data_IF_962119431473
#
_entry.id   IF_962119431473
#
_cell.length_a   1.000
_cell.length_b   1.000
_cell.length_c   1.000
_cell.angle_alpha   90.00
_cell.angle_beta   90.00
_cell.angle_gamma   90.00
#
_symmetry.space_group_name_H-M   'P 1'
#
loop_
_entity.id
_entity.type
_entity.pdbx_description
1 polymer ?
2 non-polymer ?
3 water ?
#
# COMPACT_ATOMS: atom_id res chain seq x y z
N UNK A 9 21.52 8.78 -8.82
CA UNK A 9 20.08 8.58 -9.07
C UNK A 9 19.72 7.10 -9.22
N UNK A 10 18.50 6.73 -8.81
CA UNK A 10 18.06 5.34 -8.95
C UNK A 10 17.94 4.99 -10.43
N UNK A 11 18.36 3.78 -10.82
CA UNK A 11 18.23 3.35 -12.22
C UNK A 11 17.01 2.43 -12.47
N UNK A 12 16.22 2.15 -11.43
CA UNK A 12 15.08 1.25 -11.55
C UNK A 12 13.91 1.86 -12.29
N UNK A 13 13.37 1.17 -13.30
CA UNK A 13 12.16 1.66 -13.96
C UNK A 13 11.02 1.84 -12.95
N UNK A 14 10.41 3.01 -12.94
CA UNK A 14 9.30 3.30 -12.04
C UNK A 14 8.29 4.20 -12.72
N UNK A 15 7.05 4.13 -12.29
CA UNK A 15 6.01 5.02 -12.80
C UNK A 15 4.92 5.16 -11.77
N UNK A 16 4.29 6.32 -11.75
CA UNK A 16 3.11 6.54 -10.91
C UNK A 16 2.28 7.55 -11.69
N UNK A 17 1.24 7.08 -12.33
CA UNK A 17 0.36 7.94 -13.15
C UNK A 17 -0.99 8.10 -12.48
N UNK A 18 -1.65 9.22 -12.74
CA UNK A 18 -2.86 9.59 -12.03
C UNK A 18 -4.00 9.86 -13.01
N UNK A 19 -5.24 9.69 -12.55
CA UNK A 19 -6.38 9.95 -13.43
C UNK A 19 -6.50 11.46 -13.69
N UNK A 20 -6.95 11.82 -14.90
CA UNK A 20 -7.19 13.21 -15.23
C UNK A 20 -8.50 13.60 -14.57
N UNK A 21 -8.43 14.46 -13.54
CA UNK A 21 -9.65 14.80 -12.79
C UNK A 21 -10.71 15.53 -13.59
N UNK A 22 -10.32 16.14 -14.71
CA UNK A 22 -11.30 16.84 -15.54
C UNK A 22 -11.84 15.97 -16.67
N UNK A 23 -11.30 14.74 -16.86
CA UNK A 23 -11.81 13.85 -17.89
C UNK A 23 -12.92 12.97 -17.33
N UNK A 24 -13.99 13.62 -16.83
CA UNK A 24 -15.12 12.89 -16.25
C UNK A 24 -15.75 12.00 -17.31
N UNK A 25 -16.13 10.79 -16.93
CA UNK A 25 -16.66 9.83 -17.88
C UNK A 25 -15.60 8.97 -18.55
N UNK A 26 -14.32 9.18 -18.22
CA UNK A 26 -13.24 8.41 -18.79
C UNK A 26 -12.23 8.12 -17.66
N UNK A 27 -11.32 7.16 -17.89
CA UNK A 27 -10.19 6.97 -16.98
C UNK A 27 -8.93 7.21 -17.82
N UNK A 28 -8.50 8.50 -17.92
CA UNK A 28 -7.32 8.87 -18.72
C UNK A 28 -6.14 9.02 -17.75
N UNK A 29 -5.10 8.23 -17.91
CA UNK A 29 -3.92 8.33 -17.05
C UNK A 29 -3.02 9.46 -17.50
N UNK A 30 -2.42 10.15 -16.56
CA UNK A 30 -1.53 11.27 -16.84
C UNK A 30 -0.20 11.09 -16.17
N UNK A 31 0.86 11.42 -16.90
CA UNK A 31 2.19 11.43 -16.33
C UNK A 31 2.71 12.85 -16.13
N UNK A 32 2.14 13.85 -16.82
CA UNK A 32 2.72 15.21 -16.69
C UNK A 32 2.20 16.00 -15.49
N UNK A 33 1.19 15.49 -14.81
CA UNK A 33 0.57 16.09 -13.65
C UNK A 33 1.59 16.24 -12.54
N UNK A 34 1.40 17.23 -11.63
CA UNK A 34 2.29 17.37 -10.48
C UNK A 34 2.12 16.10 -9.63
N UNK A 35 3.20 15.54 -9.12
CA UNK A 35 3.05 14.27 -8.37
C UNK A 35 2.62 13.01 -9.21
N UNK A 36 2.84 13.09 -10.53
CA UNK A 36 2.78 11.92 -11.39
C UNK A 36 4.19 11.80 -11.97
N UNK A 37 4.66 10.58 -12.26
CA UNK A 37 6.02 10.39 -12.71
C UNK A 37 6.22 9.21 -13.64
N UNK A 38 7.22 9.32 -14.50
CA UNK A 38 7.75 8.24 -15.30
C UNK A 38 9.25 8.37 -15.15
N UNK A 39 9.97 7.27 -14.87
CA UNK A 39 11.43 7.35 -14.79
C UNK A 39 12.11 6.10 -15.28
N UNK A 40 13.35 6.26 -15.74
CA UNK A 40 14.22 5.16 -16.13
C UNK A 40 13.61 4.26 -17.20
N UNK A 41 13.00 4.88 -18.21
CA UNK A 41 12.53 4.15 -19.37
C UNK A 41 11.06 3.85 -19.48
N UNK A 42 10.29 3.94 -18.37
CA UNK A 42 8.85 3.66 -18.45
C UNK A 42 8.18 4.74 -19.28
N UNK A 43 7.27 4.32 -20.15
CA UNK A 43 6.54 5.26 -20.99
C UNK A 43 5.03 5.13 -20.74
N UNK A 44 4.28 6.17 -21.08
CA UNK A 44 2.82 6.15 -21.02
C UNK A 44 2.39 6.41 -22.45
N UNK A 45 1.84 5.39 -23.12
CA UNK A 45 1.46 5.48 -24.53
C UNK A 45 0.11 4.86 -24.72
N UNK A 46 -0.83 5.59 -25.38
CA UNK A 46 -2.18 5.08 -25.61
C UNK A 46 -2.85 4.61 -24.31
N UNK A 47 -2.64 5.38 -23.24
CA UNK A 47 -3.21 5.11 -21.91
C UNK A 47 -2.65 3.88 -21.20
N UNK A 48 -1.50 3.35 -21.68
CA UNK A 48 -0.89 2.17 -21.09
C UNK A 48 0.55 2.42 -20.65
N UNK A 49 1.00 1.75 -19.58
CA UNK A 49 2.40 1.88 -19.16
C UNK A 49 3.22 0.86 -19.97
N UNK A 50 4.35 1.30 -20.51
CA UNK A 50 5.20 0.44 -21.33
C UNK A 50 6.46 0.13 -20.57
N UNK A 51 6.71 -1.14 -20.38
CA UNK A 51 7.83 -1.66 -19.61
C UNK A 51 9.11 -1.61 -20.42
N UNK A 52 10.18 -0.99 -19.93
CA UNK A 52 11.40 -0.86 -20.76
C UNK A 52 12.34 -2.05 -20.75
N UNK A 53 12.25 -2.90 -19.74
CA UNK A 53 13.16 -4.03 -19.61
C UNK A 53 12.54 -5.15 -18.81
N UNK A 54 13.00 -6.36 -19.06
CA UNK A 54 12.53 -7.54 -18.36
C UNK A 54 12.88 -7.50 -16.87
N UNK A 55 12.05 -8.12 -16.06
CA UNK A 55 12.33 -8.21 -14.63
C UNK A 55 11.10 -8.33 -13.76
N UNK A 56 11.32 -8.39 -12.46
CA UNK A 56 10.23 -8.45 -11.49
C UNK A 56 9.77 -7.03 -11.21
N UNK A 57 8.45 -6.84 -11.20
CA UNK A 57 7.88 -5.53 -10.92
C UNK A 57 6.71 -5.65 -10.01
N UNK A 58 6.57 -4.66 -9.11
CA UNK A 58 5.34 -4.51 -8.37
C UNK A 58 4.46 -3.67 -9.32
N UNK A 59 3.22 -4.06 -9.49
CA UNK A 59 2.24 -3.32 -10.25
C UNK A 59 1.12 -3.01 -9.29
N UNK A 60 0.68 -1.75 -9.22
CA UNK A 60 -0.39 -1.40 -8.31
C UNK A 60 -1.31 -0.37 -8.89
N UNK A 61 -2.54 -0.32 -8.37
CA UNK A 61 -3.49 0.67 -8.81
C UNK A 61 -4.58 0.83 -7.78
N UNK A 62 -5.01 2.05 -7.55
CA UNK A 62 -6.16 2.32 -6.73
C UNK A 62 -7.15 3.13 -7.54
N UNK A 63 -8.42 2.75 -7.50
CA UNK A 63 -9.50 3.52 -8.07
C UNK A 63 -10.50 3.78 -6.95
N UNK A 64 -11.33 4.80 -7.09
CA UNK A 64 -12.31 5.12 -6.05
C UNK A 64 -13.59 5.42 -6.74
N UNK A 65 -14.62 4.65 -6.41
CA UNK A 65 -15.94 4.87 -6.96
C UNK A 65 -16.81 5.54 -5.90
N UNK A 66 -17.79 6.31 -6.34
CA UNK A 66 -18.70 7.00 -5.43
C UNK A 66 -20.08 7.07 -6.08
N UNK A 67 -21.09 6.95 -5.28
CA UNK A 67 -22.46 7.10 -5.75
C UNK A 67 -23.30 7.74 -4.66
N UNK A 68 -24.43 8.32 -5.06
CA UNK A 68 -25.35 8.94 -4.12
C UNK A 68 -26.56 8.02 -4.08
N UNK A 69 -26.66 7.20 -3.04
CA UNK A 69 -27.74 6.23 -2.91
C UNK A 69 -27.60 5.06 -3.87
N UNK A 70 -28.66 4.26 -4.02
CA UNK A 70 -28.60 3.08 -4.89
C UNK A 70 -29.67 3.11 -5.99
N UNK A 71 -29.25 2.98 -7.26
CA UNK A 71 -30.22 3.04 -8.36
C UNK A 71 -30.99 1.74 -8.60
N UNK A 75 -25.71 -2.34 -9.62
CA UNK A 75 -24.41 -1.73 -9.95
C UNK A 75 -23.28 -2.72 -9.67
N UNK A 76 -22.47 -3.01 -10.68
CA UNK A 76 -21.30 -3.87 -10.54
C UNK A 76 -20.11 -3.02 -10.98
N UNK A 77 -19.11 -2.91 -10.10
CA UNK A 77 -17.93 -2.11 -10.37
C UNK A 77 -16.74 -3.05 -10.56
N UNK A 78 -15.98 -2.89 -11.62
CA UNK A 78 -14.82 -3.72 -11.86
C UNK A 78 -13.58 -2.86 -12.06
N UNK A 79 -12.45 -3.40 -11.68
CA UNK A 79 -11.15 -2.79 -11.84
C UNK A 79 -10.23 -3.94 -12.26
N UNK A 80 -9.51 -3.76 -13.38
CA UNK A 80 -8.67 -4.82 -13.93
C UNK A 80 -7.34 -4.29 -14.44
N UNK A 81 -6.26 -4.94 -14.08
CA UNK A 81 -4.93 -4.64 -14.62
C UNK A 81 -4.58 -5.76 -15.56
N UNK A 82 -4.26 -5.40 -16.80
CA UNK A 82 -3.92 -6.40 -17.81
C UNK A 82 -2.55 -6.14 -18.42
N UNK A 83 -2.00 -7.18 -19.00
CA UNK A 83 -0.71 -7.16 -19.65
C UNK A 83 -0.89 -7.53 -21.13
N UNK A 84 -0.25 -6.78 -22.03
CA UNK A 84 -0.24 -7.08 -23.46
C UNK A 84 1.23 -7.26 -23.82
N UNK A 85 1.64 -8.49 -24.11
CA UNK A 85 3.02 -8.78 -24.44
C UNK A 85 3.25 -8.59 -25.92
N UNK A 86 4.49 -8.26 -26.29
CA UNK A 86 4.84 -8.12 -27.71
C UNK A 86 4.60 -9.47 -28.47
N UNK A 87 4.73 -10.61 -27.75
CA UNK A 87 4.52 -11.97 -28.26
C UNK A 87 3.05 -12.49 -28.22
N UNK A 88 2.14 -11.77 -27.56
CA UNK A 88 0.72 -12.15 -27.50
C UNK A 88 -0.01 -10.84 -27.26
N UNK A 89 -0.27 -10.09 -28.34
CA UNK A 89 -0.80 -8.74 -28.24
C UNK A 89 -2.31 -8.65 -28.01
N UNK A 90 -2.75 -9.27 -26.91
CA UNK A 90 -4.13 -9.30 -26.43
C UNK A 90 -4.05 -9.17 -24.91
N UNK A 91 -5.03 -8.52 -24.30
CA UNK A 91 -5.02 -8.37 -22.84
C UNK A 91 -5.10 -9.70 -22.09
N UNK A 92 -4.13 -9.94 -21.21
CA UNK A 92 -4.16 -11.05 -20.26
C UNK A 92 -4.37 -10.40 -18.91
N UNK A 93 -5.45 -10.75 -18.20
CA UNK A 93 -5.74 -10.13 -16.89
C UNK A 93 -4.73 -10.61 -15.87
N UNK A 94 -4.07 -9.68 -15.18
CA UNK A 94 -3.11 -10.03 -14.12
C UNK A 94 -3.78 -9.91 -12.77
N UNK A 95 -4.60 -8.86 -12.58
CA UNK A 95 -5.25 -8.55 -11.30
C UNK A 95 -6.64 -8.05 -11.60
N UNK A 96 -7.65 -8.52 -10.86
CA UNK A 96 -9.00 -8.03 -11.09
C UNK A 96 -9.80 -8.05 -9.80
N UNK A 97 -10.74 -7.12 -9.70
CA UNK A 97 -11.66 -7.00 -8.59
C UNK A 97 -13.04 -6.63 -9.08
N UNK A 98 -14.06 -7.10 -8.37
CA UNK A 98 -15.45 -6.76 -8.66
C UNK A 98 -16.11 -6.42 -7.33
N UNK A 99 -16.87 -5.34 -7.30
CA UNK A 99 -17.60 -4.94 -6.10
C UNK A 99 -19.05 -4.63 -6.47
N UNK A 100 -19.95 -4.91 -5.54
CA UNK A 100 -21.38 -4.61 -5.65
C UNK A 100 -21.69 -3.70 -4.45
N UNK A 101 -21.65 -2.37 -4.65
CA UNK A 101 -21.86 -1.46 -3.51
C UNK A 101 -23.28 -1.40 -2.97
N UNK A 102 -24.26 -1.87 -3.76
CA UNK A 102 -25.67 -1.79 -3.39
C UNK A 102 -26.32 -3.16 -3.26
N UNK A 113 -27.84 8.32 0.74
CA UNK A 113 -26.55 8.49 1.43
C UNK A 113 -25.41 8.16 0.48
N UNK A 114 -24.34 8.98 0.47
CA UNK A 114 -23.23 8.68 -0.43
C UNK A 114 -22.46 7.42 -0.03
N UNK A 115 -22.10 6.60 -1.01
CA UNK A 115 -21.26 5.44 -0.76
C UNK A 115 -19.93 5.64 -1.48
N UNK A 116 -18.88 5.07 -0.92
CA UNK A 116 -17.56 5.12 -1.51
C UNK A 116 -17.04 3.71 -1.58
N UNK A 117 -16.35 3.38 -2.68
CA UNK A 117 -15.81 2.05 -2.86
C UNK A 117 -14.42 2.15 -3.43
N UNK A 118 -13.39 2.22 -2.58
CA UNK A 118 -12.03 2.18 -3.10
C UNK A 118 -11.73 0.73 -3.48
N UNK A 119 -10.99 0.57 -4.58
CA UNK A 119 -10.52 -0.74 -4.98
C UNK A 119 -9.04 -0.63 -5.20
N UNK A 120 -8.29 -1.47 -4.53
CA UNK A 120 -6.86 -1.53 -4.71
C UNK A 120 -6.51 -2.86 -5.33
N UNK A 121 -5.60 -2.84 -6.30
CA UNK A 121 -5.05 -4.04 -6.86
C UNK A 121 -3.56 -3.91 -6.82
N UNK A 122 -2.88 -4.98 -6.45
CA UNK A 122 -1.42 -4.97 -6.45
C UNK A 122 -0.89 -6.36 -6.52
N UNK A 123 0.27 -6.50 -7.14
CA UNK A 123 0.93 -7.77 -7.24
C UNK A 123 2.33 -7.66 -7.79
N UNK A 124 3.11 -8.71 -7.61
CA UNK A 124 4.45 -8.76 -8.13
C UNK A 124 4.48 -9.76 -9.29
N UNK A 125 4.98 -9.29 -10.43
CA UNK A 125 4.97 -10.08 -11.66
C UNK A 125 6.27 -10.01 -12.40
N UNK A 126 6.57 -11.06 -13.17
CA UNK A 126 7.70 -11.07 -14.07
C UNK A 126 7.18 -10.47 -15.39
N UNK A 127 7.77 -9.34 -15.80
CA UNK A 127 7.36 -8.68 -17.03
C UNK A 127 8.48 -8.73 -18.05
N UNK A 128 8.13 -8.56 -19.31
CA UNK A 128 9.08 -8.59 -20.38
C UNK A 128 9.22 -7.22 -21.02
N UNK A 129 10.34 -6.99 -21.70
CA UNK A 129 10.59 -5.73 -22.41
C UNK A 129 9.47 -5.45 -23.43
N UNK A 130 8.93 -4.25 -23.40
CA UNK A 130 7.90 -3.85 -24.33
C UNK A 130 6.50 -4.21 -23.92
N UNK A 131 6.31 -4.87 -22.74
CA UNK A 131 4.96 -5.17 -22.28
C UNK A 131 4.17 -3.88 -22.08
N UNK A 132 2.87 -3.90 -22.40
CA UNK A 132 2.00 -2.75 -22.16
C UNK A 132 1.02 -3.12 -21.09
N UNK A 133 0.90 -2.28 -20.07
CA UNK A 133 0.01 -2.57 -18.95
C UNK A 133 -1.14 -1.61 -18.97
N UNK A 134 -2.34 -2.13 -18.79
CA UNK A 134 -3.51 -1.29 -18.73
C UNK A 134 -4.16 -1.44 -17.36
N UNK A 135 -4.83 -0.38 -16.90
CA UNK A 135 -5.59 -0.40 -15.66
C UNK A 135 -6.91 0.24 -16.01
N UNK A 136 -7.95 -0.60 -16.05
CA UNK A 136 -9.23 -0.19 -16.57
C UNK A 136 -10.38 -0.48 -15.64
N UNK A 137 -11.45 0.30 -15.78
CA UNK A 137 -12.66 0.09 -15.00
C UNK A 137 -13.84 -0.04 -15.97
N UNK A 138 -14.96 -0.60 -15.49
CA UNK A 138 -16.14 -0.70 -16.35
C UNK A 138 -17.06 0.50 -16.26
N UNK A 139 -17.02 1.24 -15.14
CA UNK A 139 -17.94 2.34 -14.88
C UNK A 139 -17.24 3.67 -14.56
N UNK A 140 -16.61 4.32 -15.55
CA UNK A 140 -15.99 5.63 -15.28
C UNK A 140 -17.00 6.69 -14.84
N UNK A 141 -18.31 6.50 -15.12
CA UNK A 141 -19.35 7.41 -14.63
C UNK A 141 -19.47 7.39 -13.09
N UNK A 142 -18.95 6.35 -12.42
CA UNK A 142 -18.96 6.27 -10.97
C UNK A 142 -17.60 6.65 -10.33
N UNK A 143 -16.58 7.00 -11.12
CA UNK A 143 -15.30 7.41 -10.55
C UNK A 143 -15.43 8.68 -9.77
N UNK A 144 -14.66 8.77 -8.69
CA UNK A 144 -14.66 9.99 -7.90
C UNK A 144 -13.44 10.81 -8.27
N UNK A 145 -13.66 12.01 -8.82
CA UNK A 145 -12.60 12.95 -9.20
C UNK A 145 -12.68 14.25 -8.38
N UNK A 146 -13.21 14.20 -7.15
CA UNK A 146 -13.36 15.40 -6.34
C UNK A 146 -12.02 15.80 -5.72
N UNK A 147 -11.28 14.81 -5.20
CA UNK A 147 -9.98 15.09 -4.60
C UNK A 147 -8.83 14.43 -5.37
N UNK A 148 -7.68 15.10 -5.38
CA UNK A 148 -6.50 14.56 -6.03
C UNK A 148 -5.90 13.44 -5.16
N UNK A 149 -5.16 12.56 -5.80
CA UNK A 149 -4.47 11.46 -5.16
C UNK A 149 -5.27 10.19 -4.94
N UNK A 150 -6.53 10.14 -5.39
CA UNK A 150 -7.38 8.98 -5.13
C UNK A 150 -7.28 7.87 -6.18
N UNK A 151 -6.93 8.22 -7.42
CA UNK A 151 -6.95 7.25 -8.52
C UNK A 151 -5.60 7.25 -9.18
N UNK A 152 -4.92 6.12 -9.14
CA UNK A 152 -3.55 6.04 -9.63
C UNK A 152 -3.19 4.65 -10.07
N UNK A 153 -2.07 4.52 -10.78
CA UNK A 153 -1.60 3.29 -11.38
C UNK A 153 -0.09 3.42 -11.46
N UNK A 154 0.64 2.45 -10.95
CA UNK A 154 2.10 2.54 -10.97
C UNK A 154 2.79 1.22 -11.03
N UNK A 155 4.10 1.28 -11.33
CA UNK A 155 4.96 0.11 -11.33
C UNK A 155 6.28 0.46 -10.71
N UNK A 156 6.88 -0.53 -10.05
CA UNK A 156 8.20 -0.34 -9.45
C UNK A 156 9.02 -1.58 -9.75
N UNK A 157 10.15 -1.43 -10.45
CA UNK A 157 11.03 -2.57 -10.71
C UNK A 157 11.68 -2.96 -9.37
N UNK A 158 11.54 -4.23 -8.98
CA UNK A 158 12.09 -4.68 -7.70
C UNK A 158 13.62 -4.58 -7.73
N UNK B 11 24.11 -7.34 -4.18
CA UNK B 11 24.49 -8.19 -3.06
C UNK B 11 23.72 -7.89 -1.75
N UNK B 12 22.65 -7.11 -1.82
CA UNK B 12 21.85 -6.73 -0.66
C UNK B 12 20.93 -7.87 -0.26
N UNK B 13 20.81 -8.19 1.06
CA UNK B 13 19.83 -9.21 1.48
C UNK B 13 18.43 -8.91 0.95
N UNK B 14 17.81 -9.91 0.30
CA UNK B 14 16.48 -9.74 -0.27
C UNK B 14 15.72 -11.04 -0.16
N UNK B 15 14.40 -10.94 -0.08
CA UNK B 15 13.55 -12.10 -0.10
C UNK B 15 12.19 -11.73 -0.63
N UNK B 16 11.55 -12.67 -1.32
CA UNK B 16 10.16 -12.51 -1.75
C UNK B 16 9.60 -13.92 -1.73
N UNK B 17 8.78 -14.23 -0.73
CA UNK B 17 8.22 -15.57 -0.56
C UNK B 17 6.71 -15.54 -0.78
N UNK B 18 6.14 -16.66 -1.20
CA UNK B 18 4.73 -16.72 -1.58
C UNK B 18 3.98 -17.82 -0.83
N UNK B 19 2.66 -17.68 -0.70
CA UNK B 19 1.89 -18.67 0.03
C UNK B 19 1.78 -19.99 -0.72
N UNK B 20 1.70 -21.08 0.03
CA UNK B 20 1.50 -22.40 -0.55
C UNK B 20 -0.01 -22.57 -0.73
N UNK B 21 -0.48 -22.74 -1.97
CA UNK B 21 -1.93 -22.95 -2.17
C UNK B 21 -2.45 -24.28 -1.65
N UNK B 22 -1.58 -25.28 -1.54
CA UNK B 22 -1.96 -26.62 -1.09
C UNK B 22 -2.07 -26.74 0.44
N UNK B 23 -1.48 -25.80 1.20
CA UNK B 23 -1.54 -25.88 2.66
C UNK B 23 -2.98 -25.79 3.14
N UNK B 24 -3.32 -26.59 4.15
CA UNK B 24 -4.66 -26.61 4.70
C UNK B 24 -4.64 -25.90 6.03
N UNK B 25 -5.51 -24.91 6.18
CA UNK B 25 -5.64 -24.20 7.44
C UNK B 25 -4.40 -23.46 7.90
N UNK B 26 -3.55 -23.01 6.95
CA UNK B 26 -2.38 -22.24 7.33
C UNK B 26 -1.81 -21.42 6.19
N UNK B 27 -1.10 -20.37 6.58
CA UNK B 27 -0.43 -19.51 5.64
C UNK B 27 1.02 -19.90 5.72
N UNK B 28 1.42 -20.78 4.79
CA UNK B 28 2.76 -21.34 4.73
C UNK B 28 3.54 -20.66 3.63
N UNK B 29 4.63 -20.00 3.98
CA UNK B 29 5.47 -19.31 2.99
C UNK B 29 6.41 -20.27 2.29
N UNK B 30 6.65 -20.02 1.01
CA UNK B 30 7.52 -20.83 0.19
C UNK B 30 8.52 -20.00 -0.55
N UNK B 31 9.70 -20.59 -0.77
CA UNK B 31 10.74 -20.02 -1.61
C UNK B 31 10.66 -20.81 -2.92
N UNK B 36 9.46 -16.21 -6.72
CA UNK B 36 9.92 -16.25 -5.35
C UNK B 36 11.44 -16.34 -5.26
N UNK B 37 12.00 -15.85 -4.15
CA UNK B 37 13.45 -15.82 -4.00
C UNK B 37 13.95 -15.55 -2.59
N UNK B 38 15.16 -16.01 -2.32
CA UNK B 38 15.93 -15.73 -1.11
C UNK B 38 17.32 -15.48 -1.65
N UNK B 39 17.95 -14.36 -1.28
CA UNK B 39 19.29 -14.09 -1.75
C UNK B 39 20.11 -13.31 -0.73
N UNK B 40 21.43 -13.47 -0.85
CA UNK B 40 22.40 -12.74 -0.06
C UNK B 40 22.21 -12.91 1.45
N UNK B 41 21.93 -14.15 1.87
CA UNK B 41 21.88 -14.47 3.29
C UNK B 41 20.53 -14.65 3.93
N UNK B 42 19.45 -14.13 3.32
CA UNK B 42 18.12 -14.30 3.92
C UNK B 42 17.71 -15.76 3.89
N UNK B 43 17.17 -16.24 4.99
CA UNK B 43 16.73 -17.62 5.10
C UNK B 43 15.24 -17.66 5.43
N UNK B 44 14.60 -18.77 5.09
CA UNK B 44 13.20 -19.01 5.44
C UNK B 44 13.25 -20.23 6.34
N UNK B 45 12.99 -20.04 7.63
CA UNK B 45 13.08 -21.13 8.62
C UNK B 45 11.88 -21.06 9.54
N UNK B 46 11.19 -22.20 9.72
CA UNK B 46 10.00 -22.28 10.55
C UNK B 46 8.95 -21.22 10.19
N UNK B 47 8.78 -21.01 8.87
CA UNK B 47 7.83 -20.06 8.31
C UNK B 47 8.18 -18.59 8.53
N UNK B 48 9.43 -18.29 8.93
CA UNK B 48 9.85 -16.93 9.21
C UNK B 48 11.05 -16.54 8.37
N UNK B 49 11.16 -15.25 8.00
CA UNK B 49 12.33 -14.78 7.27
C UNK B 49 13.39 -14.41 8.32
N UNK B 50 14.62 -14.90 8.12
CA UNK B 50 15.69 -14.66 9.07
C UNK B 50 16.65 -13.67 8.46
N UNK B 51 16.86 -12.56 9.17
CA UNK B 51 17.68 -11.45 8.75
C UNK B 51 19.15 -11.78 8.94
N UNK B 52 19.98 -11.69 7.87
CA UNK B 52 21.40 -12.07 8.02
C UNK B 52 22.32 -11.02 8.62
N UNK B 53 21.91 -9.76 8.57
CA UNK B 53 22.76 -8.67 9.04
C UNK B 53 21.95 -7.47 9.46
N UNK B 54 22.52 -6.68 10.36
CA UNK B 54 21.87 -5.48 10.87
C UNK B 54 21.74 -4.44 9.77
N UNK B 55 20.66 -3.64 9.81
CA UNK B 55 20.48 -2.57 8.86
C UNK B 55 19.05 -2.18 8.63
N UNK B 56 18.86 -1.25 7.72
CA UNK B 56 17.52 -0.81 7.36
C UNK B 56 16.95 -1.75 6.33
N UNK B 57 15.68 -2.13 6.49
CA UNK B 57 15.03 -3.01 5.51
C UNK B 57 13.64 -2.49 5.23
N UNK B 58 13.23 -2.58 3.96
CA UNK B 58 11.84 -2.39 3.62
C UNK B 58 11.24 -3.77 3.84
N UNK B 59 10.11 -3.84 4.56
CA UNK B 59 9.39 -5.09 4.80
C UNK B 59 8.02 -4.89 4.19
N UNK B 60 7.52 -5.90 3.45
CA UNK B 60 6.20 -5.76 2.86
C UNK B 60 5.47 -7.08 2.79
N UNK B 61 4.15 -7.01 2.64
CA UNK B 61 3.37 -8.23 2.47
C UNK B 61 1.98 -7.89 1.93
N UNK B 62 1.33 -8.89 1.34
CA UNK B 62 -0.06 -8.77 0.95
C UNK B 62 -0.67 -10.13 1.15
N UNK B 63 -1.86 -10.14 1.74
CA UNK B 63 -2.70 -11.33 1.83
C UNK B 63 -4.05 -11.03 1.18
N UNK B 64 -4.71 -12.07 0.65
CA UNK B 64 -5.98 -11.90 -0.03
C UNK B 64 -6.98 -12.86 0.61
N UNK B 65 -8.15 -12.35 0.99
CA UNK B 65 -9.21 -13.15 1.60
C UNK B 65 -10.45 -13.17 0.70
N UNK B 66 -11.21 -14.26 0.79
CA UNK B 66 -12.45 -14.35 0.02
C UNK B 66 -13.42 -15.23 0.76
N UNK B 67 -14.69 -14.94 0.62
CA UNK B 67 -15.73 -15.75 1.24
C UNK B 67 -17.00 -15.74 0.44
N UNK B 68 -17.85 -16.71 0.69
CA UNK B 68 -19.16 -16.81 0.03
C UNK B 68 -20.16 -16.52 1.12
N UNK B 69 -20.67 -15.30 1.12
CA UNK B 69 -21.63 -14.90 2.12
C UNK B 69 -21.03 -14.64 3.48
N UNK B 70 -21.89 -14.41 4.46
CA UNK B 70 -21.50 -14.09 5.83
C UNK B 70 -22.06 -15.09 6.84
N UNK B 71 -21.17 -15.65 7.67
CA UNK B 71 -21.61 -16.71 8.62
C UNK B 71 -22.26 -16.21 9.90
N UNK B 72 -22.61 -17.15 10.81
CA UNK B 72 -23.25 -16.89 12.10
C UNK B 72 -22.32 -16.19 13.12
N UNK B 73 -21.01 -16.28 12.91
CA UNK B 73 -20.05 -15.63 13.80
C UNK B 73 -19.46 -14.42 13.07
N UNK B 74 -19.16 -13.33 13.80
CA UNK B 74 -18.61 -12.12 13.19
C UNK B 74 -17.24 -12.40 12.60
N UNK B 75 -17.00 -12.00 11.35
CA UNK B 75 -15.73 -12.26 10.69
C UNK B 75 -14.79 -11.07 10.79
N UNK B 76 -13.65 -11.26 11.44
CA UNK B 76 -12.62 -10.22 11.51
C UNK B 76 -11.37 -10.83 10.92
N UNK B 77 -10.78 -10.14 9.93
CA UNK B 77 -9.60 -10.64 9.25
C UNK B 77 -8.41 -9.81 9.66
N UNK B 78 -7.34 -10.43 10.14
CA UNK B 78 -6.16 -9.68 10.58
C UNK B 78 -4.95 -10.14 9.84
N UNK B 79 -4.01 -9.21 9.66
CA UNK B 79 -2.75 -9.54 9.01
C UNK B 79 -1.70 -8.73 9.76
N UNK B 80 -0.65 -9.43 10.22
CA UNK B 80 0.35 -8.79 11.01
C UNK B 80 1.74 -9.23 10.66
N UNK B 81 2.66 -8.28 10.55
CA UNK B 81 4.09 -8.57 10.39
C UNK B 81 4.74 -8.29 11.73
N UNK B 82 5.44 -9.30 12.27
CA UNK B 82 6.08 -9.15 13.57
C UNK B 82 7.56 -9.43 13.48
N UNK B 83 8.29 -8.95 14.49
CA UNK B 83 9.71 -9.12 14.61
C UNK B 83 10.01 -9.84 15.93
N UNK B 84 10.89 -10.85 15.87
CA UNK B 84 11.33 -11.58 17.05
C UNK B 84 12.84 -11.42 17.08
N UNK B 85 13.36 -10.68 18.08
CA UNK B 85 14.80 -10.47 18.17
C UNK B 85 15.45 -11.59 18.98
N UNK B 86 16.71 -11.95 18.65
CA UNK B 86 17.43 -13.01 19.36
C UNK B 86 17.58 -12.69 20.84
N UNK B 91 8.40 -11.00 20.74
CA UNK B 91 7.63 -10.88 19.49
C UNK B 91 6.85 -9.56 19.50
N UNK B 92 7.15 -8.68 18.52
CA UNK B 92 6.61 -7.32 18.49
C UNK B 92 6.00 -7.01 17.14
N UNK B 93 4.77 -6.48 17.13
CA UNK B 93 4.12 -6.15 15.87
C UNK B 93 4.78 -4.95 15.26
N UNK B 94 5.16 -5.05 13.97
CA UNK B 94 5.72 -3.94 13.24
C UNK B 94 4.65 -3.26 12.40
N UNK B 95 3.80 -4.08 11.76
CA UNK B 95 2.76 -3.60 10.84
C UNK B 95 1.54 -4.48 11.02
N UNK B 96 0.36 -3.90 11.14
CA UNK B 96 -0.84 -4.72 11.35
C UNK B 96 -2.06 -4.03 10.86
N UNK B 97 -3.02 -4.81 10.40
CA UNK B 97 -4.31 -4.24 10.00
C UNK B 97 -5.41 -5.28 10.16
N UNK B 98 -6.65 -4.81 10.26
CA UNK B 98 -7.84 -5.61 10.49
C UNK B 98 -8.93 -5.13 9.56
N UNK B 99 -9.71 -6.07 9.00
CA UNK B 99 -10.84 -5.76 8.15
C UNK B 99 -12.06 -6.57 8.59
N UNK B 100 -13.25 -6.03 8.40
CA UNK B 100 -14.51 -6.68 8.74
C UNK B 100 -15.34 -6.71 7.45
N UNK B 101 -15.28 -7.81 6.70
CA UNK B 101 -15.99 -7.86 5.41
C UNK B 101 -17.51 -7.98 5.50
N UNK B 102 -18.04 -8.35 6.65
CA UNK B 102 -19.47 -8.56 6.82
C UNK B 102 -20.09 -7.58 7.82
N UNK B 112 -26.27 -15.68 -0.56
CA UNK B 112 -24.86 -15.57 -0.20
C UNK B 112 -24.05 -15.03 -1.39
N UNK B 113 -23.60 -13.77 -1.29
CA UNK B 113 -22.84 -13.11 -2.35
C UNK B 113 -21.35 -13.22 -2.04
N UNK B 114 -20.50 -13.49 -3.04
CA UNK B 114 -19.06 -13.59 -2.75
C UNK B 114 -18.45 -12.25 -2.39
N UNK B 115 -17.53 -12.25 -1.45
CA UNK B 115 -16.80 -11.03 -1.07
C UNK B 115 -15.30 -11.29 -1.21
N UNK B 116 -14.51 -10.22 -1.36
CA UNK B 116 -13.07 -10.35 -1.52
C UNK B 116 -12.41 -9.19 -0.82
N UNK B 117 -11.34 -9.45 -0.05
CA UNK B 117 -10.65 -8.35 0.62
C UNK B 117 -9.18 -8.59 0.68
N UNK B 118 -8.39 -7.59 0.27
CA UNK B 118 -6.94 -7.69 0.44
C UNK B 118 -6.53 -6.93 1.71
N UNK B 119 -5.42 -7.36 2.32
CA UNK B 119 -4.76 -6.56 3.36
C UNK B 119 -3.29 -6.47 2.94
N UNK B 120 -2.76 -5.26 2.79
CA UNK B 120 -1.40 -5.07 2.26
C UNK B 120 -0.67 -4.08 3.16
N UNK B 121 0.58 -4.37 3.51
CA UNK B 121 1.37 -3.67 4.54
C UNK B 121 2.75 -3.47 4.07
N UNK B 122 3.38 -2.39 4.55
CA UNK B 122 4.78 -2.18 4.25
C UNK B 122 5.36 -1.01 4.98
N UNK B 123 6.62 -1.12 5.32
CA UNK B 123 7.32 0.00 5.96
C UNK B 123 8.81 -0.26 6.11
N UNK B 124 9.58 0.78 6.50
CA UNK B 124 11.03 0.65 6.67
C UNK B 124 11.38 0.52 8.14
N UNK B 125 12.25 -0.47 8.47
CA UNK B 125 12.60 -0.76 9.86
C UNK B 125 14.06 -1.05 10.01
N UNK B 126 14.59 -0.71 11.19
CA UNK B 126 15.97 -1.07 11.51
C UNK B 126 15.89 -2.46 12.15
N UNK B 127 16.59 -3.42 11.56
CA UNK B 127 16.59 -4.80 12.03
C UNK B 127 17.98 -5.19 12.48
N UNK B 128 18.05 -6.22 13.32
CA UNK B 128 19.31 -6.74 13.82
C UNK B 128 19.60 -8.13 13.25
N UNK B 129 20.88 -8.52 13.24
CA UNK B 129 21.30 -9.84 12.77
C UNK B 129 20.56 -10.94 13.56
N UNK B 130 20.00 -11.88 12.83
CA UNK B 130 19.30 -13.00 13.44
C UNK B 130 17.85 -12.74 13.77
N UNK B 131 17.33 -11.52 13.50
CA UNK B 131 15.90 -11.26 13.72
C UNK B 131 15.06 -12.20 12.87
N UNK B 132 13.91 -12.61 13.39
CA UNK B 132 13.00 -13.47 12.65
C UNK B 132 11.74 -12.66 12.39
N UNK B 133 11.30 -12.63 11.15
CA UNK B 133 10.11 -11.88 10.78
C UNK B 133 9.02 -12.84 10.41
N UNK B 134 7.83 -12.58 10.94
CA UNK B 134 6.69 -13.40 10.61
C UNK B 134 5.61 -12.55 9.96
N UNK B 135 4.83 -13.14 9.07
CA UNK B 135 3.69 -12.48 8.43
C UNK B 135 2.56 -13.47 8.61
N UNK B 136 1.62 -13.12 9.47
CA UNK B 136 0.59 -14.04 9.90
C UNK B 136 -0.80 -13.48 9.73
N UNK B 137 -1.77 -14.39 9.66
CA UNK B 137 -3.16 -14.01 9.60
C UNK B 137 -3.91 -14.82 10.66
N UNK B 138 -5.10 -14.35 11.02
CA UNK B 138 -5.90 -15.10 12.00
C UNK B 138 -6.84 -16.09 11.34
N UNK B 139 -7.21 -15.89 10.06
CA UNK B 139 -8.17 -16.75 9.38
C UNK B 139 -7.67 -17.36 8.06
N UNK B 140 -6.74 -18.34 8.14
CA UNK B 140 -6.29 -18.99 6.91
C UNK B 140 -7.40 -19.73 6.16
N UNK B 141 -8.52 -20.06 6.84
CA UNK B 141 -9.67 -20.67 6.18
C UNK B 141 -10.32 -19.73 5.15
N UNK B 142 -10.05 -18.40 5.24
CA UNK B 142 -10.58 -17.42 4.30
C UNK B 142 -9.57 -16.98 3.24
N UNK B 143 -8.37 -17.57 3.21
CA UNK B 143 -7.37 -17.20 2.21
C UNK B 143 -7.82 -17.56 0.83
N UNK B 144 -7.48 -16.71 -0.13
CA UNK B 144 -7.78 -16.97 -1.52
C UNK B 144 -6.61 -17.83 -2.05
N UNK B 145 -6.62 -19.15 -1.73
CA UNK B 145 -5.56 -20.07 -2.13
C UNK B 145 -5.26 -20.09 -3.65
N UNK B 146 -6.28 -19.87 -4.49
CA UNK B 146 -6.07 -19.83 -5.94
C UNK B 146 -5.16 -18.67 -6.36
N UNK B 147 -5.14 -17.59 -5.58
CA UNK B 147 -4.27 -16.46 -5.87
C UNK B 147 -3.05 -16.44 -4.96
N UNK B 148 -2.55 -17.63 -4.56
CA UNK B 148 -1.39 -17.79 -3.68
C UNK B 148 -0.12 -17.11 -4.19
N UNK B 149 0.00 -16.97 -5.51
CA UNK B 149 1.14 -16.29 -6.14
C UNK B 149 1.19 -14.82 -5.73
N UNK B 150 0.03 -14.23 -5.40
CA UNK B 150 0.00 -12.82 -4.95
C UNK B 150 -0.29 -12.64 -3.45
N UNK B 151 -0.07 -13.69 -2.70
CA UNK B 151 -0.10 -13.64 -1.26
C UNK B 151 1.37 -13.78 -0.99
N UNK B 152 1.99 -12.66 -0.61
CA UNK B 152 3.42 -12.62 -0.55
C UNK B 152 3.94 -11.89 0.65
N UNK B 153 5.24 -12.05 0.90
CA UNK B 153 5.92 -11.47 2.04
C UNK B 153 7.38 -11.29 1.62
N UNK B 154 7.94 -10.09 1.81
CA UNK B 154 9.32 -9.89 1.37
C UNK B 154 10.04 -8.81 2.12
N UNK B 155 11.35 -8.80 1.96
CA UNK B 155 12.20 -7.78 2.54
C UNK B 155 13.27 -7.38 1.54
N UNK B 156 13.78 -6.17 1.69
CA UNK B 156 14.92 -5.73 0.88
C UNK B 156 15.74 -4.81 1.74
N UNK B 157 17.03 -5.11 1.85
CA UNK B 157 17.94 -4.29 2.62
C UNK B 157 18.16 -2.98 1.85
N UNK B 158 18.12 -1.84 2.55
CA UNK B 158 18.26 -0.51 1.95
C UNK B 158 19.63 0.09 2.20
N UNK C 4 17.33 15.04 15.94
CA UNK C 4 18.21 13.87 15.91
C UNK C 4 18.92 13.74 14.57
N UNK C 5 20.12 13.13 14.59
CA UNK C 5 20.90 12.97 13.37
C UNK C 5 21.51 11.58 13.28
N UNK C 6 20.68 10.58 12.95
CA UNK C 6 21.08 9.20 12.78
C UNK C 6 21.52 8.96 11.34
N UNK C 7 22.57 8.16 11.16
CA UNK C 7 23.09 7.85 9.84
C UNK C 7 23.24 6.35 9.64
N UNK C 8 23.06 5.90 8.39
CA UNK C 8 23.21 4.51 8.01
C UNK C 8 24.15 4.42 6.79
N UNK C 9 24.78 3.25 6.56
CA UNK C 9 25.77 3.13 5.47
C UNK C 9 25.33 3.53 4.06
N UNK C 10 24.07 3.25 3.66
CA UNK C 10 23.63 3.61 2.31
C UNK C 10 23.40 5.13 2.10
N UNK C 11 23.26 5.87 3.21
CA UNK C 11 22.98 7.30 3.17
C UNK C 11 21.63 7.62 2.51
N UNK C 12 20.73 6.62 2.36
CA UNK C 12 19.44 6.90 1.77
C UNK C 12 18.51 7.49 2.81
N UNK C 13 17.97 8.68 2.54
CA UNK C 13 16.97 9.26 3.46
C UNK C 13 15.79 8.32 3.70
N UNK C 14 15.47 8.08 4.96
CA UNK C 14 14.38 7.19 5.32
C UNK C 14 13.69 7.70 6.56
N UNK C 15 12.42 7.36 6.69
CA UNK C 15 11.67 7.68 7.91
C UNK C 15 10.52 6.71 8.06
N UNK C 16 10.20 6.40 9.32
CA UNK C 16 9.03 5.60 9.65
C UNK C 16 8.57 6.14 11.00
N UNK C 17 7.48 6.89 10.99
CA UNK C 17 6.95 7.50 12.21
C UNK C 17 5.58 6.91 12.56
N UNK C 18 5.25 6.92 13.84
CA UNK C 18 4.05 6.24 14.34
C UNK C 18 3.16 7.19 15.12
N UNK C 19 1.87 6.88 15.19
CA UNK C 19 0.93 7.76 15.88
C UNK C 19 1.09 7.69 17.36
N UNK C 20 0.84 8.82 18.03
CA UNK C 20 0.78 8.85 19.46
C UNK C 20 -0.66 8.44 19.86
N UNK C 21 -0.86 7.28 20.53
CA UNK C 21 -2.23 6.86 20.85
C UNK C 21 -2.99 7.72 21.83
N UNK C 22 -2.29 8.52 22.65
CA UNK C 22 -2.98 9.36 23.62
C UNK C 22 -3.08 10.83 23.21
N UNK C 23 -2.85 11.14 21.94
CA UNK C 23 -2.97 12.50 21.44
C UNK C 23 -4.46 12.78 21.34
N UNK C 24 -4.92 13.79 22.07
CA UNK C 24 -6.34 14.12 22.12
C UNK C 24 -6.85 14.75 20.85
N UNK C 25 -7.76 14.07 20.16
CA UNK C 25 -8.42 14.54 18.95
C UNK C 25 -7.54 14.88 17.78
N UNK C 26 -6.40 14.18 17.64
CA UNK C 26 -5.50 14.45 16.54
C UNK C 26 -4.68 13.22 16.13
N UNK C 27 -4.00 13.34 14.99
CA UNK C 27 -3.09 12.31 14.53
C UNK C 27 -1.68 12.92 14.61
N UNK C 28 -0.97 12.62 15.71
CA UNK C 28 0.34 13.18 16.01
C UNK C 28 1.42 12.16 15.74
N UNK C 29 2.34 12.45 14.84
CA UNK C 29 3.41 11.52 14.48
C UNK C 29 4.58 11.63 15.43
N UNK C 30 5.21 10.49 15.71
CA UNK C 30 6.34 10.43 16.63
C UNK C 30 7.47 9.64 16.01
N UNK C 31 8.70 10.09 16.17
CA UNK C 31 9.85 9.29 15.76
C UNK C 31 10.55 8.66 17.01
N UNK C 32 10.30 9.22 18.21
CA UNK C 32 10.92 8.79 19.45
C UNK C 32 10.18 7.60 20.04
N UNK C 33 10.19 6.50 19.30
CA UNK C 33 9.54 5.26 19.71
C UNK C 33 10.37 4.09 19.19
N UNK C 34 10.25 2.93 19.84
CA UNK C 34 10.93 1.72 19.36
C UNK C 34 10.33 1.35 18.01
N UNK C 35 11.14 0.87 17.09
CA UNK C 35 10.62 0.52 15.74
C UNK C 35 10.08 1.72 14.95
N UNK C 36 10.52 2.92 15.29
CA UNK C 36 10.25 4.14 14.51
C UNK C 36 11.62 4.75 14.24
N UNK C 37 11.73 5.57 13.19
CA UNK C 37 13.04 6.11 12.87
C UNK C 37 13.05 7.28 11.93
N UNK C 38 14.15 8.03 11.97
CA UNK C 38 14.48 9.11 11.05
C UNK C 38 15.94 8.89 10.78
N UNK C 39 16.35 8.84 9.51
CA UNK C 39 17.76 8.64 9.22
C UNK C 39 18.18 9.35 7.96
N UNK C 40 19.47 9.65 7.89
CA UNK C 40 20.10 10.23 6.74
C UNK C 40 19.46 11.54 6.28
N UNK C 41 19.14 12.40 7.23
CA UNK C 41 18.68 13.74 6.94
C UNK C 41 17.21 14.05 7.06
N UNK C 42 16.36 13.03 7.12
CA UNK C 42 14.92 13.29 7.25
C UNK C 42 14.63 13.86 8.63
N UNK C 43 13.79 14.88 8.68
CA UNK C 43 13.40 15.51 9.92
C UNK C 43 11.89 15.41 10.12
N UNK C 44 11.44 15.47 11.36
CA UNK C 44 10.02 15.51 11.70
C UNK C 44 9.85 16.87 12.38
N UNK C 45 9.15 17.80 11.71
CA UNK C 45 8.98 19.16 12.19
C UNK C 45 7.55 19.58 12.00
N UNK C 46 6.89 20.08 13.07
CA UNK C 46 5.49 20.52 12.99
C UNK C 46 4.56 19.44 12.40
N UNK C 47 4.81 18.19 12.82
CA UNK C 47 4.03 17.01 12.40
C UNK C 47 4.22 16.62 10.94
N UNK C 48 5.26 17.15 10.28
CA UNK C 48 5.53 16.84 8.87
C UNK C 48 6.91 16.25 8.69
N UNK C 49 7.06 15.37 7.68
CA UNK C 49 8.39 14.84 7.35
C UNK C 49 9.03 15.81 6.36
N UNK C 50 10.28 16.20 6.62
CA UNK C 50 11.00 17.15 5.78
C UNK C 50 12.08 16.40 5.02
N UNK C 51 12.00 16.48 3.69
CA UNK C 51 12.87 15.79 2.76
C UNK C 51 14.22 16.50 2.65
N UNK C 52 15.34 15.78 2.82
CA UNK C 52 16.66 16.45 2.80
C UNK C 52 17.27 16.66 1.43
N UNK C 53 16.83 15.91 0.42
CA UNK C 53 17.42 15.97 -0.89
C UNK C 53 16.47 15.53 -1.97
N UNK C 54 16.69 16.02 -3.17
CA UNK C 54 15.85 15.68 -4.32
C UNK C 54 16.01 14.20 -4.70
N UNK C 55 14.96 13.63 -5.27
CA UNK C 55 15.05 12.27 -5.77
C UNK C 55 13.74 11.54 -5.78
N UNK C 56 13.79 10.27 -6.18
CA UNK C 56 12.60 9.41 -6.16
C UNK C 56 12.49 8.82 -4.76
N UNK C 57 11.26 8.78 -4.25
CA UNK C 57 10.99 8.23 -2.94
C UNK C 57 9.73 7.38 -2.97
N UNK C 58 9.72 6.30 -2.19
CA UNK C 58 8.49 5.58 -1.90
C UNK C 58 7.91 6.35 -0.73
N UNK C 59 6.62 6.60 -0.74
CA UNK C 59 5.91 7.30 0.33
C UNK C 59 4.75 6.43 0.72
N UNK C 60 4.55 6.22 2.02
CA UNK C 60 3.46 5.36 2.44
C UNK C 60 2.87 5.77 3.78
N UNK C 61 1.63 5.35 4.02
CA UNK C 61 1.01 5.58 5.32
C UNK C 61 -0.16 4.65 5.52
N UNK C 62 -0.42 4.28 6.77
CA UNK C 62 -1.57 3.49 7.10
C UNK C 62 -2.25 4.11 8.29
N UNK C 63 -3.57 4.12 8.26
CA UNK C 63 -4.39 4.43 9.40
C UNK C 63 -5.40 3.29 9.57
N UNK C 64 -5.94 3.12 10.78
CA UNK C 64 -6.95 2.08 11.01
C UNK C 64 -8.07 2.71 11.77
N UNK C 65 -9.29 2.59 11.25
CA UNK C 65 -10.46 3.12 11.92
C UNK C 65 -11.30 1.97 12.45
N UNK C 66 -12.02 2.22 13.53
CA UNK C 66 -12.91 1.21 14.11
C UNK C 66 -14.12 1.89 14.72
N UNK C 67 -15.25 1.22 14.59
CA UNK C 67 -16.48 1.68 15.21
C UNK C 67 -17.30 0.51 15.70
N UNK C 68 -18.22 0.78 16.62
CA UNK C 68 -19.09 -0.25 17.15
C UNK C 68 -20.47 0.04 16.59
N UNK C 69 -20.86 -0.74 15.59
CA UNK C 69 -22.14 -0.55 14.93
C UNK C 69 -22.17 0.65 14.02
N UNK C 70 -23.36 0.96 13.50
CA UNK C 70 -23.52 2.08 12.60
C UNK C 70 -24.49 3.13 13.14
N UNK C 71 -24.03 4.40 13.25
CA UNK C 71 -24.91 5.44 13.80
C UNK C 71 -25.89 6.00 12.77
N UNK C 72 -26.82 6.85 13.24
CA UNK C 72 -27.81 7.49 12.38
C UNK C 72 -27.25 8.60 11.50
N UNK C 73 -26.02 9.09 11.80
CA UNK C 73 -25.36 10.11 10.99
C UNK C 73 -24.34 9.42 10.10
N UNK C 74 -24.22 9.89 8.86
CA UNK C 74 -23.33 9.28 7.88
C UNK C 74 -21.87 9.40 8.24
N UNK C 75 -21.14 8.27 8.26
CA UNK C 75 -19.73 8.30 8.59
C UNK C 75 -18.87 8.23 7.33
N UNK C 76 -18.01 9.23 7.13
CA UNK C 76 -17.08 9.23 6.00
C UNK C 76 -15.68 9.35 6.59
N UNK C 77 -14.79 8.42 6.21
CA UNK C 77 -13.43 8.39 6.75
C UNK C 77 -12.47 8.74 5.63
N UNK C 78 -11.53 9.67 5.88
CA UNK C 78 -10.57 10.06 4.85
C UNK C 78 -9.14 10.00 5.40
N UNK C 79 -8.18 9.68 4.53
CA UNK C 79 -6.75 9.66 4.85
C UNK C 79 -6.04 10.23 3.65
N UNK C 80 -5.19 11.24 3.87
CA UNK C 80 -4.52 11.91 2.77
C UNK C 80 -3.06 12.21 3.08
N UNK C 81 -2.18 11.93 2.11
CA UNK C 81 -0.79 12.31 2.19
C UNK C 81 -0.61 13.47 1.25
N UNK C 82 -0.06 14.60 1.75
CA UNK C 82 0.15 15.77 0.92
C UNK C 82 1.61 16.25 0.95
N UNK C 83 1.96 17.08 -0.03
CA UNK C 83 3.30 17.59 -0.21
C UNK C 83 3.24 19.11 -0.31
N UNK C 84 4.16 19.80 0.37
CA UNK C 84 4.31 21.27 0.28
C UNK C 84 5.73 21.52 -0.16
N UNK C 85 5.91 22.09 -1.36
CA UNK C 85 7.25 22.38 -1.87
C UNK C 85 7.73 23.75 -1.43
N UNK C 86 9.04 23.94 -1.23
CA UNK C 86 9.57 25.22 -0.82
C UNK C 86 9.42 26.28 -1.87
N UNK C 87 9.84 25.99 -3.12
CA UNK C 87 9.78 26.97 -4.20
C UNK C 87 8.36 27.35 -4.56
N UNK C 88 7.45 26.38 -4.53
CA UNK C 88 6.07 26.60 -4.94
C UNK C 88 5.17 27.08 -3.81
N UNK C 89 5.43 26.64 -2.57
CA UNK C 89 4.63 27.01 -1.41
C UNK C 89 3.15 26.66 -1.60
N UNK C 90 2.86 25.56 -2.31
CA UNK C 90 1.50 25.13 -2.58
C UNK C 90 1.30 23.72 -2.04
N UNK C 91 0.17 23.46 -1.37
CA UNK C 91 -0.15 22.13 -0.87
C UNK C 91 -0.68 21.27 -2.02
N UNK C 92 -0.32 19.98 -2.04
CA UNK C 92 -0.77 19.12 -3.12
C UNK C 92 -1.00 17.72 -2.61
N UNK C 93 -2.18 17.16 -2.83
CA UNK C 93 -2.45 15.78 -2.40
C UNK C 93 -1.66 14.84 -3.28
N UNK C 94 -0.92 13.91 -2.66
CA UNK C 94 -0.19 12.89 -3.40
C UNK C 94 -1.01 11.62 -3.44
N UNK C 95 -1.60 11.23 -2.31
CA UNK C 95 -2.35 9.99 -2.18
C UNK C 95 -3.54 10.25 -1.26
N UNK C 96 -4.71 9.66 -1.55
CA UNK C 96 -5.86 9.88 -0.70
C UNK C 96 -6.86 8.75 -0.89
N UNK C 97 -7.67 8.51 0.13
CA UNK C 97 -8.79 7.59 0.00
C UNK C 97 -9.89 8.00 0.94
N UNK C 98 -11.12 7.64 0.59
CA UNK C 98 -12.30 7.90 1.38
C UNK C 98 -13.06 6.58 1.49
N UNK C 99 -13.57 6.28 2.69
CA UNK C 99 -14.35 5.09 2.91
C UNK C 99 -15.63 5.42 3.65
N UNK C 100 -16.69 4.68 3.36
CA UNK C 100 -18.00 4.82 4.01
C UNK C 100 -18.30 3.45 4.60
N UNK C 101 -17.96 3.23 5.88
CA UNK C 101 -18.13 1.90 6.47
C UNK C 101 -19.57 1.46 6.70
N UNK C 102 -20.52 2.41 6.69
CA UNK C 102 -21.91 2.12 6.99
C UNK C 102 -22.85 2.50 5.85
N UNK C 112 -25.07 -4.27 17.58
CA UNK C 112 -23.96 -3.46 17.09
C UNK C 112 -22.66 -4.27 16.99
N UNK C 113 -22.26 -4.59 15.76
CA UNK C 113 -21.06 -5.37 15.49
C UNK C 113 -19.91 -4.42 15.16
N UNK C 114 -18.70 -4.71 15.64
CA UNK C 114 -17.57 -3.82 15.35
C UNK C 114 -17.17 -3.85 13.89
N UNK C 115 -16.86 -2.69 13.32
CA UNK C 115 -16.34 -2.62 11.95
C UNK C 115 -14.93 -2.06 12.01
N UNK C 116 -14.10 -2.47 11.06
CA UNK C 116 -12.72 -2.01 10.95
C UNK C 116 -12.49 -1.56 9.54
N UNK C 117 -11.83 -0.42 9.40
CA UNK C 117 -11.50 0.08 8.08
C UNK C 117 -10.07 0.57 8.05
N UNK C 118 -9.15 -0.26 7.53
CA UNK C 118 -7.78 0.24 7.33
C UNK C 118 -7.75 1.07 6.05
N UNK C 119 -6.82 2.04 5.99
CA UNK C 119 -6.53 2.75 4.76
C UNK C 119 -5.03 2.74 4.63
N UNK C 120 -4.49 2.03 3.63
CA UNK C 120 -3.05 2.01 3.33
C UNK C 120 -2.88 2.76 2.03
N UNK C 121 -1.95 3.71 2.01
CA UNK C 121 -1.68 4.47 0.82
C UNK C 121 -0.19 4.35 0.55
N UNK C 122 0.17 4.14 -0.70
CA UNK C 122 1.58 4.06 -1.06
C UNK C 122 1.80 4.36 -2.53
N UNK C 123 2.96 4.91 -2.84
CA UNK C 123 3.33 5.17 -4.23
C UNK C 123 4.77 5.63 -4.33
N UNK C 124 5.22 5.94 -5.55
CA UNK C 124 6.56 6.44 -5.84
C UNK C 124 6.44 7.86 -6.38
N UNK C 125 7.23 8.78 -5.84
CA UNK C 125 7.14 10.20 -6.18
C UNK C 125 8.49 10.85 -6.32
N UNK C 126 8.57 11.89 -7.16
CA UNK C 126 9.78 12.68 -7.27
C UNK C 126 9.60 13.80 -6.26
N UNK C 127 10.52 13.92 -5.31
CA UNK C 127 10.46 14.97 -4.31
C UNK C 127 11.65 15.91 -4.45
N UNK C 128 11.51 17.10 -3.90
CA UNK C 128 12.56 18.11 -3.95
C UNK C 128 13.10 18.40 -2.55
N UNK C 129 14.33 18.93 -2.48
CA UNK C 129 14.95 19.30 -1.21
C UNK C 129 14.07 20.29 -0.44
N UNK C 130 13.81 19.99 0.82
CA UNK C 130 13.01 20.83 1.67
C UNK C 130 11.51 20.62 1.59
N UNK C 131 11.05 19.66 0.76
CA UNK C 131 9.60 19.37 0.71
C UNK C 131 9.10 18.93 2.09
N UNK C 132 7.88 19.31 2.43
CA UNK C 132 7.26 18.89 3.70
C UNK C 132 6.10 18.00 3.38
N UNK C 133 6.05 16.82 3.99
CA UNK C 133 4.99 15.84 3.74
C UNK C 133 4.12 15.71 4.95
N UNK C 134 2.80 15.70 4.75
CA UNK C 134 1.83 15.51 5.83
C UNK C 134 0.99 14.27 5.56
N UNK C 135 0.51 13.62 6.62
CA UNK C 135 -0.39 12.48 6.53
C UNK C 135 -1.49 12.74 7.53
N UNK C 136 -2.71 13.03 7.03
CA UNK C 136 -3.82 13.50 7.85
C UNK C 136 -5.11 12.76 7.66
N UNK C 137 -5.97 12.76 8.67
CA UNK C 137 -7.30 12.14 8.61
C UNK C 137 -8.39 13.15 9.01
N UNK C 138 -9.65 12.84 8.69
CA UNK C 138 -10.74 13.73 9.10
C UNK C 138 -11.37 13.35 10.43
N UNK C 139 -11.27 12.07 10.84
CA UNK C 139 -11.94 11.57 12.04
C UNK C 139 -10.97 10.87 13.01
N UNK C 140 -10.15 11.64 13.75
CA UNK C 140 -9.27 10.99 14.76
C UNK C 140 -10.06 10.30 15.87
N UNK C 141 -11.34 10.66 16.07
CA UNK C 141 -12.18 9.99 17.06
C UNK C 141 -12.50 8.52 16.68
N UNK C 142 -12.29 8.13 15.41
CA UNK C 142 -12.51 6.76 14.99
C UNK C 142 -11.19 5.96 14.85
N UNK C 143 -10.03 6.57 15.16
CA UNK C 143 -8.76 5.84 15.07
C UNK C 143 -8.73 4.68 16.06
N UNK C 144 -8.05 3.59 15.68
CA UNK C 144 -7.90 2.43 16.55
C UNK C 144 -6.44 2.19 16.89
N UNK C 145 -6.16 2.02 18.19
CA UNK C 145 -4.81 1.82 18.69
C UNK C 145 -4.73 0.58 19.58
N UNK C 146 -5.51 -0.47 19.27
CA UNK C 146 -5.54 -1.65 20.14
C UNK C 146 -4.26 -2.45 20.09
N UNK C 147 -3.54 -2.41 18.96
CA UNK C 147 -2.27 -3.12 18.82
C UNK C 147 -1.26 -2.19 18.18
N UNK C 148 0.04 -2.46 18.37
CA UNK C 148 1.07 -1.63 17.74
C UNK C 148 1.08 -1.91 16.22
N UNK C 149 1.64 -0.98 15.46
CA UNK C 149 1.80 -1.17 14.02
C UNK C 149 0.61 -0.84 13.17
N UNK C 150 -0.41 -0.19 13.74
CA UNK C 150 -1.64 0.10 12.98
C UNK C 150 -1.68 1.47 12.34
N UNK C 151 -0.89 2.43 12.84
CA UNK C 151 -0.95 3.79 12.35
C UNK C 151 0.47 4.29 12.15
N UNK C 152 0.84 4.58 10.91
CA UNK C 152 2.21 4.92 10.60
C UNK C 152 2.33 5.71 9.30
N UNK C 153 3.51 6.31 9.07
CA UNK C 153 3.75 7.18 7.91
C UNK C 153 5.25 7.15 7.67
N UNK C 154 5.66 6.90 6.43
CA UNK C 154 7.09 6.83 6.14
C UNK C 154 7.46 7.14 4.72
N UNK C 155 8.78 7.28 4.51
CA UNK C 155 9.38 7.54 3.20
C UNK C 155 10.66 6.75 3.07
N UNK C 156 11.00 6.37 1.83
CA UNK C 156 12.22 5.65 1.54
C UNK C 156 12.81 6.19 0.25
N UNK C 157 14.02 6.76 0.28
CA UNK C 157 14.64 7.22 -0.96
C UNK C 157 15.09 6.03 -1.76
N UNK C 158 14.87 6.06 -3.10
CA UNK C 158 15.34 4.97 -3.94
C UNK C 158 16.81 5.17 -4.39
#
# INVERSE_FOLDING_TARGET
MVRSSSRTPSDKPVAHVVANPQAEGQLQWLNRRANALLANGVELRDNQLVVPSEGLYLIYSQVLFKGQGCPSTHVLLTHTISRIAVSYQTKVNLLSAIKSPCQRETPEGAEAKPWYEPIYLGGVFQLEKGDRLSAEINRPDYLDFAESGQVYFGIIAL
MVRSSSRTPSDKPVAHVVANPQAEGQLQWLNRRANALLANGVELRDNQLVVPSEGLYLIYSQVLFKGQGCPSTHVLLTHTISRIAVSYQTKVNLLSAIKSPCQRETPEGAEAKPWYEPIYLGGVFQLEKGDRLSAEINRPDYLDFAESGQVYFGIIAL
MVRSSSRTPSDKPVAHVVANPQAEGQLQWLNRRANALLANGVELRDNQLVVPSEGLYLIYSQVLFKGQGCPSTHVLLTHTISRIAVSYQTKVNLLSAIKSPCQRETPEGAEAKPWYEPIYLGGVFQLEKGDRLSAEINRPDYLDFAESGQVYFGIIAL
#
